data_IF_618023522837
#
_entry.id   IF_618023522837
#
_cell.length_a   1.000
_cell.length_b   1.000
_cell.length_c   1.000
_cell.angle_alpha   90.00
_cell.angle_beta   90.00
_cell.angle_gamma   90.00
#
_symmetry.space_group_name_H-M   'P 1'
#
loop_
_entity.id
_entity.type
_entity.pdbx_description
1 polymer ?
#
# COMPACT_ATOMS: atom_id res chain seq x y z
N UNK A 1 39.92 51.34 29.42
CA UNK A 1 40.34 50.06 28.68
C UNK A 1 39.29 49.19 27.98
N UNK A 2 38.21 49.27 27.65
CA UNK A 2 36.97 48.82 27.23
C UNK A 2 36.44 49.18 25.64
N UNK A 3 37.07 48.76 24.52
CA UNK A 3 36.18 49.30 23.38
C UNK A 3 36.63 48.47 21.99
N UNK A 4 37.32 47.21 22.43
CA UNK A 4 37.18 46.09 21.28
C UNK A 4 36.87 45.02 21.26
N UNK A 5 35.77 44.60 22.14
CA UNK A 5 35.05 43.51 21.95
C UNK A 5 33.92 43.27 21.13
N UNK A 6 33.34 44.43 20.47
CA UNK A 6 32.27 44.51 19.68
C UNK A 6 32.37 44.51 18.62
N UNK A 7 33.45 44.11 17.87
CA UNK A 7 33.23 44.29 16.53
C UNK A 7 33.75 42.84 15.77
N UNK A 8 33.81 41.77 16.59
CA UNK A 8 33.66 40.42 16.29
C UNK A 8 32.34 39.76 16.21
N UNK A 9 31.63 39.93 17.15
CA UNK A 9 30.46 39.19 16.91
C UNK A 9 29.54 38.95 15.72
N UNK A 10 29.36 40.57 14.96
CA UNK A 10 28.61 40.97 13.39
C UNK A 10 28.75 40.24 12.40
N UNK A 11 30.67 39.33 12.58
CA UNK A 11 30.37 38.85 10.96
C UNK A 11 30.69 37.45 11.08
N UNK A 12 30.02 37.10 11.90
CA UNK A 12 29.79 35.38 12.14
C UNK A 12 28.08 35.20 11.58
N UNK A 13 27.63 36.27 11.74
CA UNK A 13 26.21 35.77 11.36
C UNK A 13 25.72 36.12 9.68
N UNK A 14 26.44 36.56 9.36
CA UNK A 14 26.26 36.35 7.72
C UNK A 14 26.89 35.70 6.88
N UNK A 15 27.71 34.40 7.11
CA UNK A 15 27.56 33.55 6.58
C UNK A 15 27.26 32.37 6.66
N UNK A 16 26.13 32.63 7.71
CA UNK A 16 24.56 31.08 7.85
C UNK A 16 23.42 31.25 6.79
N UNK A 17 23.60 32.29 6.01
CA UNK A 17 22.42 32.12 4.76
C UNK A 17 22.61 31.76 3.76
N UNK A 18 23.13 30.64 3.05
CA UNK A 18 22.79 30.29 1.99
C UNK A 18 23.09 28.69 2.38
N UNK A 19 22.33 27.95 2.54
CA UNK A 19 21.75 26.85 2.49
C UNK A 19 20.75 26.96 1.19
N UNK A 20 21.08 26.12 0.07
CA UNK A 20 20.63 26.13 -0.98
C UNK A 20 19.12 25.24 -1.23
N UNK A 21 17.97 25.62 -1.32
CA UNK A 21 17.00 24.52 -1.26
C UNK A 21 16.98 23.25 -2.15
N UNK A 22 17.02 22.11 -1.13
CA UNK A 22 17.18 21.03 -1.36
C UNK A 22 16.11 20.66 -2.65
N UNK A 23 17.28 20.37 -3.84
CA UNK A 23 16.61 20.47 -4.75
C UNK A 23 15.80 18.88 -4.10
N UNK A 24 14.25 18.84 -3.94
CA UNK A 24 13.11 18.06 -3.83
C UNK A 24 13.65 16.92 -4.67
N UNK A 25 13.69 15.74 -4.94
CA UNK A 25 13.71 14.53 -5.05
C UNK A 25 12.81 14.18 -5.84
N UNK A 26 12.11 14.93 -7.53
CA UNK A 26 11.33 14.99 -8.14
C UNK A 26 11.28 12.94 -8.45
N UNK A 27 9.98 12.93 -7.97
CA UNK A 27 9.87 11.22 -8.37
C UNK A 27 9.48 11.55 -9.31
N UNK A 28 10.41 10.54 -10.24
CA UNK A 28 9.71 10.29 -11.92
C UNK A 28 8.35 9.80 -11.75
N UNK A 29 8.11 10.64 -12.78
CA UNK A 29 7.05 10.02 -13.42
C UNK A 29 7.40 8.94 -14.28
N UNK A 30 7.24 7.71 -14.11
CA UNK A 30 7.40 6.69 -14.89
C UNK A 30 6.39 6.79 -16.31
N UNK A 31 7.10 7.25 -17.01
CA UNK A 31 6.48 7.10 -18.35
C UNK A 31 5.62 5.94 -18.54
N UNK A 32 4.50 5.99 -18.64
CA UNK A 32 3.06 4.86 -19.04
C UNK A 32 3.77 4.61 -20.46
N UNK A 33 4.56 3.09 -20.78
CA UNK A 33 4.65 2.86 -21.24
C UNK A 33 3.68 1.61 -22.10
N UNK A 34 2.67 1.76 -22.82
CA UNK A 34 1.87 0.73 -23.22
C UNK A 34 1.94 -0.42 -23.44
N UNK A 35 1.98 -1.52 -22.53
CA UNK A 35 2.40 -3.08 -22.86
C UNK A 35 1.42 -4.21 -22.47
N UNK A 36 0.63 -3.93 -21.74
CA UNK A 36 -0.60 -4.94 -22.06
C UNK A 36 -1.78 -4.44 -21.86
N UNK A 37 -2.79 -4.81 -23.03
CA UNK A 37 -4.50 -4.87 -22.95
C UNK A 37 -4.79 -5.68 -21.78
N UNK A 38 -6.32 -4.70 -21.67
CA UNK A 38 -6.94 -5.55 -20.73
C UNK A 38 -7.40 -4.66 -19.87
N UNK A 39 -8.23 -5.05 -18.46
CA UNK A 39 -8.33 -4.32 -17.41
C UNK A 39 -8.52 -5.77 -15.77
N UNK A 40 -8.05 -4.77 -15.17
CA UNK A 40 -8.31 -5.71 -13.79
C UNK A 40 -9.43 -6.49 -13.52
N UNK A 41 -10.14 -6.35 -14.44
CA UNK A 41 -11.50 -7.09 -14.42
C UNK A 41 -11.36 -8.42 -15.26
N UNK A 42 -10.38 -8.72 -16.03
CA UNK A 42 -9.80 -10.18 -16.28
C UNK A 42 -9.46 -10.98 -15.24
N UNK A 43 -9.08 -10.40 -14.10
CA UNK A 43 -8.34 -11.50 -12.68
C UNK A 43 -9.69 -11.54 -11.64
N UNK A 44 -9.09 -12.46 -10.74
CA UNK A 44 -9.87 -12.59 -9.71
C UNK A 44 -8.55 -13.19 -8.88
N UNK A 45 -9.20 -13.78 -7.38
CA UNK A 45 -8.49 -14.34 -6.78
C UNK A 45 -9.53 -15.24 -5.40
N UNK A 46 -8.82 -16.53 -5.38
CA UNK A 46 -9.75 -17.25 -4.24
C UNK A 46 -9.50 -16.45 -2.76
N UNK A 47 -10.35 -16.59 -2.06
CA UNK A 47 -10.88 -16.44 -0.38
C UNK A 47 -9.88 -17.21 0.02
N UNK A 48 -9.40 -16.44 1.27
CA UNK A 48 -8.75 -16.67 2.23
C UNK A 48 -8.77 -17.94 3.01
N UNK A 49 -9.95 -18.59 2.58
CA UNK A 49 -9.98 -19.64 2.74
C UNK A 49 -10.06 -20.89 1.66
N UNK A 50 -9.38 -20.69 0.48
CA UNK A 50 -10.06 -21.23 -0.73
C UNK A 50 -10.90 -21.92 -1.36
N UNK A 51 -11.69 -21.29 -0.46
CA UNK A 51 -13.48 -22.43 -1.37
C UNK A 51 -13.92 -21.60 -2.26
N UNK A 52 -13.58 -20.01 -2.39
CA UNK A 52 -14.86 -19.19 -3.56
C UNK A 52 -13.39 -18.62 -4.70
N UNK A 53 -13.71 -18.60 -5.67
CA UNK A 53 -12.99 -17.66 -6.48
C UNK A 53 -13.34 -16.54 -6.92
N UNK A 54 -13.12 -15.18 -6.76
CA UNK A 54 -13.53 -13.55 -6.91
C UNK A 54 -13.31 -13.44 -7.56
N UNK A 55 -13.82 -13.22 -8.98
CA UNK A 55 -13.46 -12.25 -10.00
C UNK A 55 -13.71 -10.78 -9.45
N UNK A 56 -12.64 -10.06 -10.20
CA UNK A 56 -12.68 -9.05 -9.83
C UNK A 56 -13.77 -7.99 -10.90
N UNK A 57 -14.39 -8.68 -11.84
CA UNK A 57 -15.50 -7.93 -12.69
C UNK A 57 -16.67 -7.70 -11.38
N UNK A 58 -17.12 -8.66 -10.64
CA UNK A 58 -17.85 -7.56 -9.81
C UNK A 58 -17.94 -7.01 -8.85
N UNK A 59 -16.93 -5.89 -8.96
CA UNK A 59 -16.37 -4.88 -8.49
C UNK A 59 -16.68 -3.72 -9.70
N UNK A 60 -17.09 -4.04 -10.95
CA UNK A 60 -17.14 -2.79 -11.66
C UNK A 60 -18.21 -1.83 -11.61
N UNK A 61 -17.14 -1.06 -11.88
CA UNK A 61 -17.97 0.55 -10.96
C UNK A 61 -17.73 0.86 -9.57
N UNK A 62 -17.25 0.12 -8.90
CA UNK A 62 -16.85 0.53 -8.16
C UNK A 62 -15.16 0.92 -7.75
N UNK A 63 -14.64 1.95 -6.89
CA UNK A 63 -12.97 2.33 -6.37
C UNK A 63 -12.57 0.84 -5.71
N UNK A 64 -11.50 0.28 -6.47
CA UNK A 64 -10.99 -1.13 -5.73
C UNK A 64 -9.99 -0.45 -5.34
N UNK A 65 -9.11 -0.91 -4.38
CA UNK A 65 -7.91 -0.65 -3.42
C UNK A 65 -7.44 -2.28 -2.95
N UNK A 66 -6.15 -2.42 -3.64
CA UNK A 66 -5.75 -3.67 -3.22
C UNK A 66 -4.72 -3.54 -2.23
N UNK A 67 -4.66 -4.16 -1.25
CA UNK A 67 -4.26 -3.80 0.13
C UNK A 67 -2.82 -5.01 0.04
N UNK A 68 -1.57 -5.18 0.40
CA UNK A 68 -0.98 -6.01 0.95
C UNK A 68 -0.93 -5.95 2.53
N UNK A 69 -1.38 -6.73 3.07
CA UNK A 69 -1.66 -7.34 4.14
C UNK A 69 -0.53 -8.25 5.20
N UNK A 70 -0.20 -7.83 6.42
CA UNK A 70 0.83 -9.18 7.01
C UNK A 70 -0.10 -8.66 8.61
N UNK A 71 -0.01 -9.94 9.21
CA UNK A 71 -0.29 -10.11 10.25
C UNK A 71 0.43 -9.78 11.99
N UNK A 72 1.94 -9.66 10.94
CA UNK A 72 2.79 -9.28 12.64
C UNK A 72 3.61 -7.41 11.97
N UNK A 73 2.82 -6.57 10.67
CA UNK A 73 3.67 -6.22 10.30
C UNK A 73 3.34 -5.16 11.62
N UNK A 74 4.66 -4.65 12.15
CA UNK A 74 5.01 -4.12 13.45
C UNK A 74 3.78 -2.73 12.94
N UNK A 75 3.65 -1.78 11.85
CA UNK A 75 2.97 -0.48 11.87
C UNK A 75 1.12 -1.05 11.17
N UNK A 76 0.94 -2.84 11.63
CA UNK A 76 -0.26 -2.38 11.08
C UNK A 76 -1.66 -1.94 11.70
N UNK A 77 -1.98 -1.12 11.47
CA UNK A 77 -3.00 0.08 11.71
C UNK A 77 -3.97 -0.99 11.50
N UNK A 78 -4.94 -2.07 11.67
CA UNK A 78 -5.91 -2.79 10.91
C UNK A 78 -6.94 -2.03 11.14
N UNK A 79 -6.75 -1.10 12.39
CA UNK A 79 -8.24 -0.47 12.52
C UNK A 79 -8.89 0.22 11.30
N UNK A 80 -7.44 1.04 11.06
CA UNK A 80 -7.51 2.49 10.08
C UNK A 80 -7.85 1.62 8.78
N UNK A 81 -7.89 0.47 8.51
CA UNK A 81 -8.30 -0.06 7.31
C UNK A 81 -9.70 -0.60 7.28
N UNK A 82 -9.63 -1.17 8.43
CA UNK A 82 -11.56 -1.29 9.12
C UNK A 82 -12.33 0.15 8.64
N UNK A 83 -12.00 1.04 9.49
CA UNK A 83 -12.31 2.28 9.39
C UNK A 83 -12.91 2.62 7.89
N UNK A 84 -11.69 2.67 6.79
CA UNK A 84 -11.80 3.21 5.91
C UNK A 84 -12.75 2.53 5.48
N UNK A 85 -12.85 0.97 5.34
CA UNK A 85 -13.88 0.33 4.58
C UNK A 85 -15.41 0.28 5.24
N UNK A 86 -15.12 1.31 6.75
CA UNK A 86 -16.58 1.50 6.63
C UNK A 86 -17.32 2.63 6.31
N UNK A 87 -16.09 3.68 6.50
CA UNK A 87 -16.52 5.26 6.58
C UNK A 87 -16.54 5.27 4.78
N UNK A 88 -16.15 4.56 3.65
CA UNK A 88 -16.03 5.08 2.41
C UNK A 88 -16.77 3.97 1.65
N UNK A 89 -17.01 2.67 2.12
CA UNK A 89 -17.91 1.98 1.74
C UNK A 89 -19.03 2.24 1.14
N UNK A 90 -19.88 2.86 1.74
CA UNK A 90 -21.25 3.42 1.19
C UNK A 90 -21.18 4.46 0.17
N UNK A 91 -19.87 5.05 -0.16
CA UNK A 91 -19.75 5.78 -1.23
C UNK A 91 -18.76 4.86 -2.55
N UNK A 92 -18.81 3.37 -2.53
CA UNK A 92 -18.84 2.59 -3.19
C UNK A 92 -16.66 2.30 -3.21
N UNK A 93 -16.01 2.49 -2.30
CA UNK A 93 -14.52 1.71 -2.35
C UNK A 93 -15.06 0.72 -1.31
N UNK A 94 -14.39 -0.61 -2.22
CA UNK A 94 -13.84 -1.72 -1.85
C UNK A 94 -12.04 -2.20 -1.74
N UNK A 95 -12.41 -2.58 -0.75
CA UNK A 95 -11.08 -3.14 -0.08
C UNK A 95 -10.88 -4.77 -0.35
N UNK A 96 -9.57 -5.06 -1.09
CA UNK A 96 -9.15 -6.31 -1.16
C UNK A 96 -7.82 -6.57 -0.55
N UNK A 97 -7.96 -7.28 0.31
CA UNK A 97 -6.68 -7.21 1.34
C UNK A 97 -6.01 -8.66 0.46
N UNK A 98 -4.56 -8.58 0.48
CA UNK A 98 -3.88 -9.91 -0.05
C UNK A 98 -2.80 -9.60 0.98
N UNK A 99 -2.82 -11.61 1.76
CA UNK A 99 -1.50 -11.39 2.62
C UNK A 99 -0.10 -11.93 2.17
N UNK A 100 1.11 -11.53 2.46
CA UNK A 100 2.16 -12.19 1.80
C UNK A 100 3.35 -11.91 2.96
N UNK A 101 4.07 -12.39 2.35
CA UNK A 101 5.00 -13.00 3.43
C UNK A 101 6.59 -12.21 2.98
N UNK A 102 6.35 -11.50 2.01
CA UNK A 102 7.60 -10.77 1.05
C UNK A 102 7.96 -9.60 1.81
N UNK A 103 7.12 -8.98 2.72
CA UNK A 103 7.62 -8.25 3.74
C UNK A 103 7.65 -8.03 4.68
N UNK A 104 9.73 -8.42 5.07
CA UNK A 104 10.10 -8.67 6.15
C UNK A 104 9.99 -10.13 6.93
N UNK A 105 9.30 -10.82 6.29
CA UNK A 105 8.82 -12.38 6.54
C UNK A 105 7.59 -11.87 7.54
N UNK A 106 6.81 -11.23 7.65
CA UNK A 106 5.77 -10.32 8.55
C UNK A 106 4.52 -10.97 8.39
N UNK A 107 4.20 -12.18 7.37
CA UNK A 107 2.92 -13.32 7.64
C UNK A 107 3.55 -14.31 7.35
N UNK A 108 4.18 -15.19 7.87
CA UNK A 108 4.54 -16.57 7.96
C UNK A 108 3.59 -17.56 8.11
N UNK A 109 2.35 -17.56 8.88
CA UNK A 109 1.16 -18.26 8.95
C UNK A 109 1.21 -18.67 7.44
N UNK A 110 -0.11 -20.02 7.57
CA UNK A 110 -0.60 -20.36 6.67
C UNK A 110 -1.97 -19.89 6.42
N UNK A 111 -2.70 -20.02 5.11
CA UNK A 111 -4.01 -19.47 5.29
C UNK A 111 -4.59 -19.70 6.36
N UNK A 112 -4.88 -20.23 6.75
CA UNK A 112 -6.26 -21.28 7.54
C UNK A 112 -5.73 -20.11 9.07
N UNK A 113 -4.05 -19.92 9.12
CA UNK A 113 -3.97 -19.46 10.80
C UNK A 113 -4.26 -18.06 10.29
N UNK A 114 -4.28 -17.00 9.59
CA UNK A 114 -4.30 -16.02 9.39
C UNK A 114 -5.48 -14.83 9.99
N UNK A 115 -6.76 -15.81 9.87
CA UNK A 115 -8.22 -14.71 11.01
C UNK A 115 -7.74 -15.37 12.07
N UNK A 116 -7.47 -16.43 12.26
CA UNK A 116 -7.27 -16.77 14.10
C UNK A 116 -5.90 -16.05 14.91
N UNK A 117 -4.67 -15.41 13.67
CA UNK A 117 -3.58 -14.77 14.13
C UNK A 117 -4.33 -12.91 14.56
N UNK A 118 -5.02 -12.59 13.62
CA UNK A 118 -5.83 -11.53 13.16
C UNK A 118 -6.48 -11.63 14.84
N UNK A 119 -7.49 -12.41 14.93
CA UNK A 119 -8.25 -11.80 16.09
C UNK A 119 -8.17 -12.48 17.46
N UNK A 120 -7.06 -13.10 17.60
CA UNK A 120 -6.62 -13.49 18.88
C UNK A 120 -5.58 -13.21 19.66
N UNK A 121 -4.45 -12.93 18.42
CA UNK A 121 -2.90 -12.46 18.43
C UNK A 121 -2.63 -11.12 17.85
N UNK A 122 -2.59 -11.01 17.13
CA UNK A 122 -2.46 -9.58 16.53
C UNK A 122 -3.00 -9.26 15.16
N UNK A 123 -3.69 -7.89 15.53
CA UNK A 123 -3.78 -7.08 16.88
C UNK A 123 -4.60 -7.52 17.86
N UNK A 124 -5.51 -8.89 17.82
CA UNK A 124 -6.10 -9.60 18.63
C UNK A 124 -7.44 -8.79 19.26
N UNK A 125 -7.71 -8.94 20.41
CA UNK A 125 -9.12 -8.34 20.60
C UNK A 125 -9.79 -8.70 20.01
N UNK A 126 -10.34 -9.67 19.18
CA UNK A 126 -11.35 -10.24 18.68
C UNK A 126 -11.51 -8.99 17.60
N UNK A 127 -10.37 -8.94 17.15
CA UNK A 127 -10.07 -7.94 15.52
C UNK A 127 -10.75 -8.77 14.41
N UNK A 128 -11.57 -8.32 13.39
CA UNK A 128 -12.21 -8.88 12.43
C UNK A 128 -12.03 -8.42 11.17
N UNK A 129 -11.57 -8.49 10.38
CA UNK A 129 -11.10 -7.57 8.81
C UNK A 129 -12.90 -7.52 8.27
N UNK A 130 -13.25 -6.53 8.19
CA UNK A 130 -14.46 -6.14 7.53
C UNK A 130 -14.19 -5.74 5.73
N UNK A 131 -13.05 -6.21 5.59
CA UNK A 131 -13.20 -5.88 3.82
C UNK A 131 -12.58 -7.52 3.61
N UNK A 132 -12.84 -7.55 1.91
CA UNK A 132 -12.27 -9.67 1.80
C UNK A 132 -10.90 -9.51 1.38
N UNK A 133 -10.52 -10.83 2.58
CA UNK A 133 -9.44 -11.35 2.46
C UNK A 133 -9.09 -12.47 1.57
N UNK A 134 -8.25 -12.64 0.59
CA UNK A 134 -7.87 -13.45 -0.31
C UNK A 134 -6.29 -14.13 0.05
N UNK A 135 -6.29 -15.14 -0.66
CA UNK A 135 -5.45 -16.28 -0.13
C UNK A 135 -3.96 -15.53 -0.40
N UNK A 136 -3.15 -15.66 1.01
CA UNK A 136 -1.86 -15.56 0.93
C UNK A 136 -0.94 -16.01 -0.55
N UNK A 137 -0.23 -14.82 -0.97
CA UNK A 137 0.95 -14.94 -2.46
C UNK A 137 2.09 -14.16 -2.07
N UNK A 138 2.57 -14.81 -3.49
CA UNK A 138 3.37 -13.60 -3.64
C UNK A 138 3.01 -12.10 -4.51
N UNK A 139 3.71 -11.18 -4.40
CA UNK A 139 3.03 -10.18 -5.38
C UNK A 139 4.70 -9.42 -5.49
N UNK A 140 5.54 -10.09 -5.64
CA UNK A 140 6.77 -9.60 -6.38
C UNK A 140 7.14 -11.22 -7.18
N UNK A 141 8.11 -11.08 -7.92
CA UNK A 141 9.14 -12.17 -8.44
C UNK A 141 8.78 -12.81 -9.37
N UNK A 142 9.01 -13.93 -9.47
CA UNK A 142 8.66 -15.00 -10.53
C UNK A 142 7.27 -15.51 -10.49
N UNK A 143 7.10 -15.86 -9.07
CA UNK A 143 5.83 -16.69 -8.58
C UNK A 143 4.56 -15.69 -8.10
N UNK A 144 4.95 -14.33 -8.56
CA UNK A 144 3.49 -13.18 -8.25
C UNK A 144 2.82 -13.59 -8.58
N UNK A 145 1.35 -13.06 -8.37
CA UNK A 145 0.16 -13.38 -8.32
C UNK A 145 0.51 -12.50 -9.91
N UNK A 146 -0.73 -12.86 -10.99
CA UNK A 146 -0.99 -12.57 -12.31
C UNK A 146 -1.70 -11.08 -12.26
N UNK A 147 -2.39 -10.74 -11.36
CA UNK A 147 -2.84 -9.58 -11.45
C UNK A 147 -1.49 -8.19 -10.68
N UNK A 148 -1.36 -9.40 -10.10
CA UNK A 148 -0.01 -7.89 -9.38
C UNK A 148 0.98 -7.85 -10.79
N UNK A 149 1.25 -8.66 -11.32
CA UNK A 149 1.75 -8.07 -12.77
C UNK A 149 1.11 -7.25 -13.39
N UNK A 150 -0.26 -7.18 -13.66
CA UNK A 150 -1.09 -6.38 -14.59
C UNK A 150 -0.96 -4.44 -13.82
N UNK A 151 -1.04 -4.88 -12.42
CA UNK A 151 -0.70 -3.45 -11.39
C UNK A 151 -0.40 -3.11 -11.64
N UNK A 152 1.45 -3.82 -11.86
CA UNK A 152 2.89 -2.82 -11.63
C UNK A 152 3.06 -2.58 -12.77
N UNK A 153 2.24 -2.94 -13.83
CA UNK A 153 2.34 -2.78 -15.42
C UNK A 153 2.11 -1.01 -15.05
N UNK A 154 3.06 -0.49 -15.97
CA UNK A 154 2.51 1.06 -16.32
C UNK A 154 0.91 1.69 -16.71
N UNK A 155 0.42 2.02 -16.81
CA UNK A 155 -1.08 2.07 -16.65
C UNK A 155 -0.75 2.96 -18.28
N UNK A 156 -1.36 2.55 -19.35
CA UNK A 156 -1.53 3.70 -20.19
C UNK A 156 -2.43 4.54 -19.60
N UNK A 157 -2.20 5.77 -20.07
CA UNK A 157 -3.11 7.25 -19.84
C UNK A 157 -4.39 6.83 -20.65
N UNK A 158 -5.45 6.08 -19.99
CA UNK A 158 -6.71 5.63 -20.35
C UNK A 158 -7.59 7.58 -20.00
N UNK A 159 -7.49 8.01 -20.94
CA UNK A 159 -8.84 9.33 -20.85
C UNK A 159 -10.12 8.51 -20.08
N UNK A 160 -10.51 9.25 -19.50
CA UNK A 160 -11.50 8.54 -18.32
C UNK A 160 -11.40 7.49 -17.84
N UNK A 161 -10.23 6.93 -17.25
CA UNK A 161 -10.51 5.75 -16.31
C UNK A 161 -10.15 5.97 -14.28
N UNK A 162 -10.77 5.80 -13.69
CA UNK A 162 -10.04 6.15 -12.36
C UNK A 162 -9.02 5.70 -12.05
N UNK A 163 -8.15 5.56 -11.21
CA UNK A 163 -7.30 5.34 -10.67
C UNK A 163 -7.05 4.29 -9.95
N UNK A 164 -6.33 3.18 -10.42
CA UNK A 164 -6.19 2.01 -9.66
C UNK A 164 -5.42 2.25 -8.41
N UNK A 165 -6.07 1.96 -7.31
CA UNK A 165 -4.50 2.93 -5.77
C UNK A 165 -3.69 1.65 -5.32
N UNK A 166 -2.87 1.00 -5.62
CA UNK A 166 -2.27 -0.14 -5.04
C UNK A 166 -2.23 0.75 -3.80
N UNK A 167 -1.91 0.94 -2.55
CA UNK A 167 -0.98 1.31 -1.36
C UNK A 167 -0.41 -0.07 -0.46
N UNK A 168 0.69 0.06 -0.86
CA UNK A 168 1.63 -1.07 -0.26
C UNK A 168 2.08 -0.12 1.03
N UNK A 169 1.58 -0.49 2.31
CA UNK A 169 2.34 -0.39 3.96
C UNK A 169 3.19 -1.61 3.95
N UNK A 170 4.71 -1.35 3.41
CA UNK A 170 5.77 -1.77 3.88
C UNK A 170 6.38 -1.19 3.53
N UNK A 171 7.50 -0.54 4.21
CA UNK A 171 9.05 -0.14 4.08
C UNK A 171 9.74 -1.37 3.58
N UNK A 172 10.32 -1.24 2.69
CA UNK A 172 11.91 -2.19 2.76
C UNK A 172 12.50 -2.11 3.67
#
# INVERSE_FOLDING_TARGET
MARILRASCLLSLLLAGFVPPGRGQEKSKTDCHGGMSGTIYEYGALTIDGEEYIPFKQYAGKYILFVNVASYXGLTDQYLVNALQEELGPFGLVILGFPSNQFGKQEPGENSEILPSLKYVRPGGGFVPNFQLFEKGDVNGEKEQKFYTFLKTPALPLQNSWAHLAASFGNP
#
